data_IF_854476935280
#
_entry.id   IF_854476935280
#
_cell.length_a   1.000
_cell.length_b   1.000
_cell.length_c   1.000
_cell.angle_alpha   90.00
_cell.angle_beta   90.00
_cell.angle_gamma   90.00
#
_symmetry.space_group_name_H-M   'P 1'
#
loop_
_entity.id
_entity.type
_entity.pdbx_description
1 polymer ?
#
# COMPACT_ATOMS: atom_id res chain seq x y z
N UNK A 1 -30.54 6.16 23.72
CA UNK A 1 -30.24 5.59 22.50
C UNK A 1 -29.06 5.80 22.71
N UNK A 2 -27.92 5.37 22.63
CA UNK A 2 -26.61 5.75 22.44
C UNK A 2 -26.04 6.01 20.71
N UNK A 3 -26.22 7.30 20.09
CA UNK A 3 -26.07 7.82 19.42
C UNK A 3 -23.95 7.65 19.19
N UNK A 4 -23.88 6.37 18.22
CA UNK A 4 -22.41 6.29 17.80
C UNK A 4 -22.16 6.95 16.96
N UNK A 5 -21.34 8.05 17.04
CA UNK A 5 -20.87 8.92 16.44
C UNK A 5 -19.80 8.18 15.14
N UNK A 6 -20.08 7.44 14.50
CA UNK A 6 -19.43 7.02 13.00
C UNK A 6 -18.14 8.04 13.35
N UNK A 7 -17.11 7.95 13.76
CA UNK A 7 -15.96 8.46 12.80
C UNK A 7 -15.10 8.09 11.92
N UNK A 8 -16.19 8.69 10.63
CA UNK A 8 -15.69 8.87 9.03
C UNK A 8 -14.59 9.44 9.35
N UNK A 9 -13.57 9.49 9.50
CA UNK A 9 -11.97 9.79 9.72
C UNK A 9 -11.60 8.98 8.25
N UNK A 10 -11.81 9.90 7.65
CA UNK A 10 -10.96 9.72 6.18
C UNK A 10 -9.72 8.22 5.85
N UNK A 11 -10.39 7.10 5.64
CA UNK A 11 -9.73 6.35 5.39
C UNK A 11 -9.14 6.56 4.44
N UNK A 12 -7.61 6.64 4.75
CA UNK A 12 -6.41 7.34 3.30
C UNK A 12 -6.43 6.09 2.42
N UNK A 13 -6.73 5.85 1.23
CA UNK A 13 -6.06 4.86 0.63
C UNK A 13 -4.77 4.33 0.92
N UNK A 14 -4.53 3.17 1.21
CA UNK A 14 -3.38 2.44 1.58
C UNK A 14 -2.08 3.05 0.53
N UNK A 15 -2.58 3.48 -0.38
CA UNK A 15 -1.12 4.28 -1.23
C UNK A 15 -0.89 5.14 -0.26
N UNK A 16 -1.68 6.53 -0.09
CA UNK A 16 -1.64 7.34 0.15
C UNK A 16 -1.13 7.04 2.07
N UNK A 17 -1.39 6.52 2.49
CA UNK A 17 -0.77 6.25 3.90
C UNK A 17 0.46 5.77 3.85
N UNK A 18 1.05 4.73 2.87
CA UNK A 18 2.84 4.79 2.97
C UNK A 18 3.38 5.51 1.79
N UNK A 19 2.80 6.57 0.99
CA UNK A 19 3.66 7.61 0.56
C UNK A 19 3.53 8.79 2.06
N UNK A 20 2.86 8.56 2.49
CA UNK A 20 2.90 10.05 4.24
C UNK A 20 4.27 8.96 5.20
N UNK A 21 3.90 7.90 5.31
CA UNK A 21 4.64 7.53 5.98
C UNK A 21 6.36 7.61 5.25
N UNK A 22 6.75 7.13 3.70
CA UNK A 22 8.15 6.97 3.55
C UNK A 22 8.25 8.50 3.42
N UNK A 23 7.05 9.77 3.32
CA UNK A 23 8.16 10.85 2.80
C UNK A 23 8.13 11.49 4.20
N UNK A 24 7.96 11.13 5.47
CA UNK A 24 8.19 11.31 6.86
C UNK A 24 9.18 10.63 6.88
N UNK A 25 9.56 8.89 6.90
CA UNK A 25 10.88 8.88 6.82
C UNK A 25 11.90 9.31 5.92
N UNK A 26 11.86 9.61 4.72
CA UNK A 26 12.70 10.66 4.04
C UNK A 26 13.13 12.01 4.50
N UNK A 27 12.07 12.30 5.65
CA UNK A 27 12.10 13.88 5.89
C UNK A 27 13.37 13.72 7.06
N UNK A 28 12.87 12.70 8.15
CA UNK A 28 13.72 12.06 9.26
C UNK A 28 15.06 12.13 9.01
N UNK A 29 15.46 11.72 7.91
CA UNK A 29 16.65 10.67 7.33
C UNK A 29 17.46 12.43 6.92
N UNK A 30 17.00 12.77 5.97
CA UNK A 30 17.34 14.48 5.64
C UNK A 30 17.71 15.05 6.77
N UNK A 31 17.07 14.74 8.18
CA UNK A 31 17.90 15.65 9.51
C UNK A 31 18.48 14.77 10.20
N UNK A 32 18.99 13.73 9.73
CA UNK A 32 20.19 12.89 10.20
C UNK A 32 19.97 12.25 11.20
N UNK A 33 18.86 11.27 11.24
CA UNK A 33 18.35 10.76 11.96
C UNK A 33 17.91 9.41 10.86
N UNK A 34 19.14 8.52 11.20
CA UNK A 34 18.95 7.04 10.49
C UNK A 34 18.18 6.17 10.56
N UNK A 35 16.98 5.58 9.83
CA UNK A 35 16.38 4.58 10.23
C UNK A 35 16.79 3.22 10.87
N UNK A 36 18.40 2.54 10.74
CA UNK A 36 18.83 2.37 10.94
C UNK A 36 19.36 2.26 12.30
N UNK A 37 19.63 3.18 13.00
CA UNK A 37 19.62 3.59 14.20
C UNK A 37 18.48 4.11 15.27
N UNK A 38 17.37 4.18 14.87
CA UNK A 38 16.56 4.72 15.30
C UNK A 38 14.81 3.78 14.74
N UNK A 39 14.88 2.36 14.59
CA UNK A 39 14.08 1.60 14.31
C UNK A 39 12.73 1.44 15.98
N UNK A 40 14.07 1.40 16.77
CA UNK A 40 12.99 1.73 17.98
C UNK A 40 11.87 2.23 18.24
N UNK A 41 11.85 3.36 17.98
CA UNK A 41 10.96 4.52 18.41
C UNK A 41 10.30 4.97 16.65
N UNK A 42 11.16 4.51 15.53
CA UNK A 42 10.14 4.54 14.32
C UNK A 42 9.16 3.53 14.39
N UNK A 43 9.33 2.23 14.86
CA UNK A 43 8.57 1.14 14.78
C UNK A 43 7.16 0.96 15.36
N UNK A 44 7.00 1.87 16.82
CA UNK A 44 5.84 1.82 17.30
C UNK A 44 4.92 3.18 16.66
N UNK A 45 5.87 3.77 16.18
CA UNK A 45 5.05 5.76 15.45
C UNK A 45 4.86 4.77 13.95
N UNK A 46 5.41 3.94 13.47
CA UNK A 46 4.88 3.66 11.84
C UNK A 46 3.31 2.63 12.06
N UNK A 47 3.78 1.84 13.56
CA UNK A 47 2.71 0.73 13.96
C UNK A 47 1.11 1.72 14.13
N UNK A 48 1.43 3.04 15.40
CA UNK A 48 0.24 3.58 15.21
C UNK A 48 -0.18 4.60 14.32
N UNK A 49 0.12 4.49 13.09
CA UNK A 49 -0.03 5.19 11.93
C UNK A 49 -1.22 4.29 10.95
N UNK A 50 -1.07 3.22 11.58
CA UNK A 50 -1.61 1.98 10.63
C UNK A 50 -3.12 2.11 10.87
N UNK A 51 -3.87 1.90 10.36
CA UNK A 51 -5.30 0.99 10.77
C UNK A 51 -5.30 -0.59 11.21
N UNK A 52 -6.09 -0.65 11.84
CA UNK A 52 -6.65 -2.03 12.92
C UNK A 52 -6.43 -2.87 11.39
N UNK A 53 -7.27 -2.90 10.30
CA UNK A 53 -7.56 -4.37 9.41
C UNK A 53 -6.15 -4.21 8.94
N UNK A 54 -5.01 -3.16 8.45
CA UNK A 54 -3.55 -3.17 8.24
C UNK A 54 -2.96 -4.01 8.87
N UNK A 55 -3.14 -3.81 10.40
CA UNK A 55 -2.02 -4.14 11.77
C UNK A 55 -2.57 -5.93 11.64
N UNK A 56 -3.69 -6.27 11.49
CA UNK A 56 -4.38 -7.24 11.35
C UNK A 56 -3.45 -8.43 10.08
N UNK A 57 -3.70 -7.83 9.07
CA UNK A 57 -2.63 -8.16 8.27
C UNK A 57 -1.25 -8.43 8.24
N UNK A 58 -0.51 -7.37 8.65
CA UNK A 58 0.91 -7.40 9.03
C UNK A 58 0.96 -8.51 9.70
N UNK A 59 0.48 -8.96 11.47
CA UNK A 59 0.37 -9.50 12.55
C UNK A 59 -0.02 -11.14 11.55
N UNK A 60 -0.54 -11.58 10.91
CA UNK A 60 -0.70 -12.85 9.83
C UNK A 60 0.58 -12.94 8.84
N UNK A 61 0.90 -11.51 8.90
CA UNK A 61 1.95 -12.09 7.78
C UNK A 61 3.31 -12.96 8.42
N UNK A 62 3.94 -13.92 7.03
CA UNK A 62 5.05 -14.62 8.20
C UNK A 62 6.04 -13.65 7.95
N UNK A 63 6.10 -12.67 7.70
CA UNK A 63 7.29 -11.73 8.08
C UNK A 63 7.45 -10.73 9.55
N UNK A 64 6.23 -11.07 10.09
CA UNK A 64 5.85 -10.70 11.83
C UNK A 64 6.92 -11.53 12.80
N UNK A 65 6.50 -12.88 12.17
CA UNK A 65 7.29 -13.81 13.53
C UNK A 65 8.87 -14.05 13.33
N UNK A 66 9.30 -13.49 11.96
CA UNK A 66 10.85 -13.66 12.35
C UNK A 66 12.00 -12.96 13.39
N UNK A 67 11.37 -13.42 14.03
CA UNK A 67 12.09 -13.16 15.68
C UNK A 67 13.66 -14.01 15.35
N UNK A 68 14.96 -13.30 14.77
CA UNK A 68 16.31 -13.58 15.06
C UNK A 68 16.96 -12.86 15.74
N UNK A 69 17.03 -12.93 17.09
CA UNK A 69 17.95 -11.96 18.15
C UNK A 69 18.57 -11.20 17.79
N UNK A 70 18.90 -9.66 18.37
CA UNK A 70 19.90 -9.04 18.11
C UNK A 70 19.57 -7.75 17.26
N UNK A 71 18.97 -8.20 15.84
CA UNK A 71 18.38 -6.76 15.01
C UNK A 71 17.12 -6.94 14.52
N UNK A 72 16.56 -7.47 15.79
CA UNK A 72 15.21 -7.64 15.83
C UNK A 72 13.90 -6.19 15.32
N UNK A 73 14.41 -5.18 16.03
CA UNK A 73 13.92 -3.93 15.21
C UNK A 73 13.66 -3.15 14.13
N UNK A 74 14.97 -3.39 13.79
CA UNK A 74 15.29 -3.00 12.72
C UNK A 74 15.17 -3.61 11.26
N UNK A 75 15.02 -4.96 11.23
CA UNK A 75 14.56 -6.37 10.88
C UNK A 75 12.95 -6.00 10.53
N UNK A 76 12.09 -5.92 11.79
CA UNK A 76 10.73 -5.39 11.76
C UNK A 76 10.35 -4.36 11.16
N UNK A 77 11.15 -3.26 10.89
CA UNK A 77 10.70 -1.95 10.26
C UNK A 77 10.60 -1.92 9.20
N UNK A 78 11.98 -2.49 8.19
CA UNK A 78 12.05 -3.11 7.19
C UNK A 78 11.47 -4.14 6.66
N UNK A 79 10.71 -4.82 7.30
CA UNK A 79 9.78 -6.19 7.14
C UNK A 79 8.69 -5.18 6.65
N UNK A 80 8.05 -4.24 7.97
CA UNK A 80 6.75 -3.74 7.57
C UNK A 80 6.96 -2.85 6.95
N UNK A 81 7.67 -1.95 5.80
CA UNK A 81 7.24 -1.16 5.34
C UNK A 81 7.43 -1.40 3.82
N UNK A 82 8.40 -2.70 3.77
CA UNK A 82 8.11 -3.86 2.33
C UNK A 82 6.79 -4.23 2.19
N UNK A 83 6.11 -4.62 3.94
CA UNK A 83 5.13 -5.61 3.80
C UNK A 83 3.51 -4.68 3.17
N UNK A 84 3.73 -2.85 3.74
CA UNK A 84 2.73 -1.97 2.85
C UNK A 84 3.14 -1.89 1.40
N UNK A 85 4.39 -1.78 1.06
CA UNK A 85 4.63 -1.61 0.13
C UNK A 85 3.93 -2.58 -1.08
N UNK A 86 3.77 -3.76 -0.05
CA UNK A 86 3.10 -5.35 -1.13
C UNK A 86 2.03 -4.78 -1.02
N UNK A 87 1.61 -5.03 0.00
CA UNK A 87 -0.44 -4.84 0.18
C UNK A 87 -1.19 -3.46 -0.51
N UNK A 88 0.01 -2.59 -0.75
CA UNK A 88 -0.48 -1.19 -1.48
C UNK A 88 -0.52 -1.92 -3.53
N UNK A 89 0.66 -2.66 -3.78
CA UNK A 89 0.42 -3.06 -5.29
C UNK A 89 -0.29 -3.91 -5.04
N UNK A 90 -1.07 -5.15 -3.96
CA UNK A 90 -1.68 -5.86 -3.88
C UNK A 90 -3.47 -5.83 -4.37
N UNK A 91 -3.63 -4.53 -3.49
CA UNK A 91 -4.52 -3.61 -3.57
C UNK A 91 -4.91 -3.13 -5.35
N UNK A 92 -4.08 -2.66 -6.05
CA UNK A 92 -4.19 -2.25 -7.37
C UNK A 92 -3.77 -3.33 -8.46
N UNK A 93 -3.58 -4.11 -8.11
CA UNK A 93 -3.44 -5.81 -8.95
C UNK A 93 -4.94 -6.16 -8.75
N UNK A 94 -5.55 -6.25 -7.45
CA UNK A 94 -6.79 -6.92 -6.94
C UNK A 94 -7.69 -5.76 -7.48
N UNK A 95 -7.59 -4.60 -8.33
CA UNK A 95 -8.49 -3.56 -9.11
C UNK A 95 -8.31 -3.89 -10.10
N UNK A 96 -7.35 -3.81 -10.64
CA UNK A 96 -7.34 -4.48 -12.10
C UNK A 96 -7.82 -5.57 -12.85
N UNK A 97 -7.89 -6.43 -11.86
CA UNK A 97 -7.90 -7.71 -12.10
C UNK A 97 -9.78 -8.03 -12.19
N UNK A 98 -10.24 -6.81 -10.85
CA UNK A 98 -11.82 -6.79 -11.43
C UNK A 98 -11.99 -6.26 -11.91
N UNK A 99 -11.43 -5.12 -12.97
CA UNK A 99 -11.73 -3.86 -13.93
C UNK A 99 -11.95 -4.96 -15.18
N UNK A 100 -10.83 -5.82 -15.26
CA UNK A 100 -10.72 -6.23 -16.58
C UNK A 100 -11.34 -6.89 -17.19
N UNK A 101 -11.87 -8.11 -16.00
CA UNK A 101 -13.33 -8.91 -16.12
C UNK A 101 -14.58 -8.17 -16.41
N UNK A 102 -14.60 -7.11 -16.29
CA UNK A 102 -15.72 -6.02 -16.70
C UNK A 102 -15.75 -4.79 -17.90
N UNK A 103 -15.04 -5.08 -18.54
CA UNK A 103 -14.64 -4.11 -20.63
C UNK A 103 -14.98 -5.27 -20.86
N UNK A 104 -16.29 -5.71 -21.55
CA UNK A 104 -15.82 -6.04 -23.09
C UNK A 104 -14.69 -5.76 -24.23
N UNK A 105 -14.32 -6.55 -24.51
CA UNK A 105 -12.82 -6.00 -25.16
C UNK A 105 -13.78 -5.93 -27.02
N UNK A 106 -13.76 -4.90 -27.13
CA UNK A 106 -14.32 -4.21 -28.43
C UNK A 106 -13.01 -4.42 -29.58
N UNK A 107 -12.99 -5.37 -30.61
CA UNK A 107 -12.34 -5.20 -31.21
C UNK A 107 -12.22 -3.69 -32.33
N UNK A 108 -10.93 -3.25 -32.07
CA UNK A 108 -10.91 -2.11 -33.38
C UNK A 108 -11.44 -2.46 -34.18
N UNK A 109 -12.64 -2.36 -34.99
CA UNK A 109 -12.60 -2.61 -36.69
C UNK A 109 -11.80 -1.26 -36.92
N UNK A 110 -10.88 -1.75 -37.73
CA UNK A 110 -10.36 -0.55 -38.72
C UNK A 110 -11.19 -0.33 -39.65
N UNK A 111 -11.78 0.88 -39.49
CA UNK A 111 -11.99 1.72 -40.42
C UNK A 111 -11.05 2.32 -41.51
N UNK A 112 -11.09 1.68 -42.58
CA UNK A 112 -10.41 2.30 -43.65
C UNK A 112 -11.39 1.78 -45.05
N UNK A 113 -12.27 2.45 -45.85
CA UNK A 113 -11.64 3.25 -46.20
C UNK A 113 -11.63 3.26 -47.99
N UNK A 114 -12.36 3.20 -48.88
CA UNK A 114 -13.25 3.73 -49.88
C UNK A 114 -12.15 3.05 -51.02
N UNK A 115 -12.86 2.47 -52.57
CA UNK A 115 -12.71 2.12 -53.38
C UNK A 115 -13.89 2.24 -54.33
N UNK A 116 -14.19 2.94 -54.67
CA UNK A 116 -15.63 3.32 -55.65
C UNK A 116 -16.54 2.24 -56.57
N UNK A 117 -17.43 2.59 -57.25
CA UNK A 117 -18.60 1.65 -58.09
C UNK A 117 -17.68 1.72 -59.39
N UNK A 118 -18.85 1.00 -60.13
CA UNK A 118 -18.99 0.75 -61.40
C UNK A 118 -17.75 1.10 -62.93
N UNK A 119 -17.44 0.03 -63.55
CA UNK A 119 -18.14 0.18 -65.08
C UNK A 119 -18.38 -1.04 -65.25
#
# INVERSE_FOLDING_TARGET
MSNVQSHGKDRLSLSKLFDKIESHLRSLESMGIDQEKNAAWLYPMVESCLSTDILRAWQRSPQFNKDDEEKETQLRLSNLLEFLRKEVENEERVKLVRNTFGTPFVPSEERGGGAKPKA
#
